data_IF_035071866864
#
_entry.id   IF_035071866864
#
_cell.length_a   1.000
_cell.length_b   1.000
_cell.length_c   1.000
_cell.angle_alpha   90.00
_cell.angle_beta   90.00
_cell.angle_gamma   90.00
#
_symmetry.space_group_name_H-M   'P 1'
#
loop_
_entity.id
_entity.type
_entity.pdbx_description
1 polymer ?
#
# COMPACT_ATOMS: atom_id res chain seq x y z
N UNK A 1 -15.53 7.30 -7.48
CA UNK A 1 -15.34 6.40 -8.07
C UNK A 1 -16.39 5.40 -8.25
N UNK A 2 -16.49 4.46 -9.50
CA UNK A 2 -17.38 3.82 -9.90
C UNK A 2 -17.27 2.28 -9.15
N UNK A 3 -18.14 1.52 -8.88
CA UNK A 3 -18.00 0.23 -9.12
C UNK A 3 -16.94 -0.72 -9.67
N UNK A 4 -17.01 -0.27 -10.45
CA UNK A 4 -15.91 -1.16 -11.77
C UNK A 4 -15.37 -0.71 -11.51
N UNK A 5 -14.66 0.52 -11.46
CA UNK A 5 -12.95 1.31 -11.12
C UNK A 5 -12.29 0.86 -10.14
N UNK A 6 -13.52 0.35 -8.59
CA UNK A 6 -13.11 -0.31 -7.54
C UNK A 6 -12.52 -2.02 -8.25
N UNK A 7 -13.18 -2.27 -8.92
CA UNK A 7 -12.47 -3.66 -8.84
C UNK A 7 -11.38 -3.87 -10.08
N UNK A 8 -11.51 -2.98 -10.54
CA UNK A 8 -10.27 -2.77 -11.95
C UNK A 8 -8.79 -2.51 -10.64
N UNK A 9 -9.33 -1.65 -9.25
CA UNK A 9 -7.93 -1.15 -8.56
C UNK A 9 -7.93 -2.57 -7.54
N UNK A 10 -8.54 -3.34 -7.20
CA UNK A 10 -8.44 -4.98 -6.35
C UNK A 10 -8.05 -5.80 -7.48
N UNK A 11 -8.14 -5.38 -8.66
CA UNK A 11 -7.48 -6.60 -9.33
C UNK A 11 -6.03 -6.64 -9.10
N UNK A 12 -5.36 -8.27 -8.88
CA UNK A 12 -4.27 -8.63 -8.75
C UNK A 12 -3.50 -7.95 -10.06
N UNK A 13 -4.25 -8.00 -10.94
CA UNK A 13 -3.30 -7.43 -12.48
C UNK A 13 -3.32 -6.14 -12.72
N UNK A 14 -3.32 -5.46 -12.24
CA UNK A 14 -3.31 -4.03 -12.15
C UNK A 14 -1.99 -3.37 -11.80
N UNK A 15 -1.49 -2.70 -12.76
CA UNK A 15 0.42 -3.16 -12.85
C UNK A 15 1.05 -2.05 -11.92
N UNK A 16 0.50 -1.91 -10.66
CA UNK A 16 0.72 -1.49 -9.34
C UNK A 16 1.87 -2.12 -8.52
N UNK A 17 2.05 -3.69 -9.32
CA UNK A 17 3.07 -4.51 -8.74
C UNK A 17 3.13 -4.56 -7.06
N UNK A 18 1.87 -5.05 -7.04
CA UNK A 18 1.61 -5.85 -5.44
C UNK A 18 1.94 -7.24 -5.07
N UNK A 19 2.14 -7.71 -6.42
CA UNK A 19 2.56 -9.52 -6.43
C UNK A 19 4.33 -9.09 -6.05
N UNK A 20 5.02 -8.50 -6.09
CA UNK A 20 6.39 -8.32 -6.59
C UNK A 20 6.70 -8.25 -4.36
N UNK A 21 5.70 -7.77 -3.70
CA UNK A 21 6.40 -7.60 -2.00
C UNK A 21 5.53 -8.85 -1.45
N UNK A 22 6.31 -9.86 -0.45
CA UNK A 22 5.83 -11.17 -0.05
C UNK A 22 5.19 -10.77 1.45
N UNK A 23 5.51 -9.12 1.66
CA UNK A 23 5.03 -8.64 3.13
C UNK A 23 5.74 -9.39 4.43
N UNK A 24 6.58 -9.91 3.92
CA UNK A 24 7.43 -10.46 4.86
C UNK A 24 6.90 -12.17 5.35
N UNK A 25 6.12 -12.58 4.22
CA UNK A 25 6.00 -14.43 4.49
C UNK A 25 7.31 -14.80 4.27
N UNK A 26 7.58 -14.69 2.81
CA UNK A 26 8.84 -15.02 2.85
C UNK A 26 10.15 -15.32 4.24
N UNK A 27 10.12 -13.99 4.70
CA UNK A 27 10.91 -13.50 5.76
C UNK A 27 10.57 -15.06 7.13
N UNK A 28 8.96 -15.00 7.30
CA UNK A 28 8.74 -15.95 8.08
C UNK A 28 8.77 -17.45 7.91
N UNK A 29 8.48 -17.86 6.19
CA UNK A 29 8.80 -18.76 5.63
C UNK A 29 10.38 -19.44 6.16
N UNK A 30 11.10 -18.68 5.85
CA UNK A 30 12.63 -18.69 6.17
C UNK A 30 12.83 -19.29 8.00
N UNK A 31 12.07 -18.29 8.77
CA UNK A 31 12.12 -18.67 10.17
C UNK A 31 11.62 -19.71 10.64
N UNK A 32 11.07 -20.75 9.67
CA UNK A 32 10.43 -21.78 10.18
C UNK A 32 8.70 -21.06 10.61
N UNK A 33 8.24 -20.39 10.81
CA UNK A 33 7.25 -19.80 11.48
C UNK A 33 5.84 -20.06 10.16
N UNK A 34 5.59 -19.73 9.31
CA UNK A 34 5.15 -20.54 7.96
C UNK A 34 5.93 -21.69 7.09
N UNK A 35 4.91 -22.77 7.69
CA UNK A 35 5.39 -24.43 7.23
C UNK A 35 4.15 -25.01 6.30
N UNK A 36 3.22 -24.37 6.36
CA UNK A 36 1.56 -24.55 5.64
C UNK A 36 0.64 -23.91 5.29
N UNK A 37 -0.32 -24.25 5.17
CA UNK A 37 -1.64 -23.35 4.46
C UNK A 37 -2.00 -22.95 6.02
N UNK A 38 -2.28 -23.53 7.31
CA UNK A 38 -2.95 -23.27 8.32
C UNK A 38 -2.13 -22.12 9.01
N UNK A 39 -0.78 -22.42 8.81
CA UNK A 39 0.59 -21.28 9.19
C UNK A 39 0.09 -20.19 8.86
N UNK A 40 0.15 -20.06 7.43
CA UNK A 40 0.10 -18.72 6.62
C UNK A 40 -1.17 -18.15 6.50
N UNK A 41 -2.73 -18.78 6.70
CA UNK A 41 -3.33 -18.43 7.60
C UNK A 41 -3.23 -17.40 8.73
N UNK A 42 -2.67 -18.24 9.79
CA UNK A 42 -2.54 -17.45 10.60
C UNK A 42 -1.15 -15.87 10.80
N UNK A 43 -0.55 -16.77 10.25
CA UNK A 43 0.17 -15.39 9.41
C UNK A 43 -0.50 -14.27 9.06
N UNK A 44 -1.34 -14.21 7.65
CA UNK A 44 -2.23 -13.31 7.36
C UNK A 44 -2.89 -12.51 8.03
N UNK A 45 -3.80 -13.39 8.93
CA UNK A 45 -4.37 -12.95 10.31
C UNK A 45 -4.19 -11.95 11.24
N UNK A 46 -2.73 -12.30 11.61
CA UNK A 46 -1.80 -11.40 12.51
C UNK A 46 -1.49 -10.37 11.98
N UNK A 47 -0.87 -10.37 10.34
CA UNK A 47 -0.80 -8.92 9.57
C UNK A 47 -2.24 -8.20 9.03
N UNK A 48 -3.21 -8.91 9.06
CA UNK A 48 -4.54 -8.12 9.24
C UNK A 48 -4.90 -7.21 10.48
N UNK A 49 -4.36 -7.57 11.80
CA UNK A 49 -4.90 -7.01 12.94
C UNK A 49 -4.01 -5.68 12.68
N UNK A 50 -2.05 -5.86 12.50
CA UNK A 50 -1.15 -5.01 12.87
C UNK A 50 -1.24 -4.38 11.43
N UNK A 51 -0.08 -4.46 10.52
CA UNK A 51 -0.07 -3.83 9.53
C UNK A 51 -0.99 -3.27 8.47
N UNK A 52 -1.78 -4.23 8.45
CA UNK A 52 -3.05 -4.27 7.40
C UNK A 52 -4.07 -3.21 8.08
N UNK A 53 -4.37 -3.24 9.08
CA UNK A 53 -4.76 -2.27 9.71
C UNK A 53 -4.45 -1.18 9.91
N UNK A 54 -3.33 -0.52 9.86
CA UNK A 54 -2.52 0.52 9.52
C UNK A 54 -2.93 1.17 8.02
N UNK A 55 -2.42 -0.15 7.18
CA UNK A 55 -2.77 0.43 5.81
C UNK A 55 -4.19 0.82 5.62
N UNK A 56 -5.03 0.19 6.31
CA UNK A 56 -5.96 0.49 5.57
C UNK A 56 -7.03 1.52 6.39
N UNK A 57 -6.44 1.85 7.94
CA UNK A 57 -6.54 3.74 8.52
C UNK A 57 -6.10 4.48 7.59
N UNK A 58 -4.65 4.02 7.25
CA UNK A 58 -4.49 5.56 6.21
C UNK A 58 -4.89 5.88 4.88
N UNK A 59 -5.22 4.46 4.44
CA UNK A 59 -5.86 5.08 3.07
C UNK A 59 -7.62 5.25 3.12
N UNK A 60 -8.43 4.62 4.29
CA UNK A 60 -9.50 5.72 4.55
C UNK A 60 -9.65 6.65 4.77
N UNK A 61 -8.23 7.72 5.89
CA UNK A 61 -7.96 8.60 5.93
C UNK A 61 -7.91 9.55 5.00
N UNK A 62 -7.32 9.18 3.89
CA UNK A 62 -6.63 9.43 2.16
C UNK A 62 -7.96 10.29 1.97
N UNK A 63 -8.54 8.43 1.74
CA UNK A 63 -9.99 8.85 0.79
C UNK A 63 -11.11 10.01 1.64
N UNK A 64 -11.06 10.25 2.67
CA UNK A 64 -11.30 11.25 3.83
C UNK A 64 -11.41 12.49 3.33
N UNK A 65 -9.86 12.87 2.44
CA UNK A 65 -9.52 13.94 2.70
C UNK A 65 -8.61 14.78 3.52
N UNK A 66 -8.13 13.78 4.46
CA UNK A 66 -7.00 14.25 5.27
C UNK A 66 -6.05 14.58 4.49
N UNK A 67 -5.31 15.55 4.87
CA UNK A 67 -3.62 15.91 4.69
C UNK A 67 -2.53 14.77 3.86
N UNK A 68 -2.28 14.40 2.76
CA UNK A 68 -1.53 13.38 2.21
C UNK A 68 -0.24 13.41 2.45
N UNK A 69 0.32 15.27 3.04
CA UNK A 69 1.76 15.26 3.53
C UNK A 69 1.86 14.71 5.05
N UNK A 70 1.00 14.92 5.77
CA UNK A 70 0.41 14.54 7.19
C UNK A 70 0.52 12.98 7.29
N UNK A 71 -0.66 12.55 6.41
CA UNK A 71 -0.56 10.83 6.08
C UNK A 71 0.51 10.09 5.67
N UNK A 72 1.56 10.84 4.97
CA UNK A 72 3.06 10.12 4.40
C UNK A 72 3.83 10.04 5.78
N UNK A 73 3.64 11.08 6.26
CA UNK A 73 5.00 11.42 7.60
C UNK A 73 3.93 10.17 8.58
N UNK A 74 3.15 10.49 8.92
CA UNK A 74 2.21 9.18 9.92
C UNK A 74 2.76 7.78 9.31
N UNK A 75 2.49 7.44 7.99
CA UNK A 75 3.03 6.23 7.41
C UNK A 75 4.59 5.80 7.65
N UNK A 76 5.13 6.75 7.62
CA UNK A 76 6.84 6.31 7.63
C UNK A 76 7.42 6.46 9.26
N UNK A 77 6.42 6.94 10.38
CA UNK A 77 6.78 6.84 11.76
C UNK A 77 6.17 5.60 12.06
N UNK A 78 5.63 4.77 11.32
CA UNK A 78 4.90 3.70 11.62
C UNK A 78 5.18 2.34 10.85
N UNK A 79 6.17 2.74 10.10
CA UNK A 79 7.22 1.96 9.32
C UNK A 79 8.54 1.84 9.58
N UNK A 80 9.29 1.49 10.86
CA UNK A 80 10.47 1.68 11.73
C UNK A 80 11.63 0.88 10.59
N UNK A 81 11.05 0.21 9.73
CA UNK A 81 12.60 -0.42 8.71
C UNK A 81 12.51 0.36 7.73
N UNK A 82 13.56 0.64 7.80
CA UNK A 82 14.08 1.37 6.40
C UNK A 82 13.96 0.98 4.71
N UNK A 83 14.15 -0.15 5.05
CA UNK A 83 13.63 -1.15 3.97
C UNK A 83 12.05 -1.58 3.47
N UNK A 84 11.62 -1.60 4.35
CA UNK A 84 9.91 -1.20 4.04
C UNK A 84 9.33 0.25 3.65
N UNK A 85 10.14 1.11 3.77
CA UNK A 85 9.92 2.57 3.66
C UNK A 85 10.14 3.13 2.43
N UNK A 86 11.04 2.16 1.63
CA UNK A 86 11.36 2.06 0.15
C UNK A 86 10.77 1.34 -0.70
N UNK A 87 10.06 0.16 0.15
CA UNK A 87 9.36 -1.12 -0.55
C UNK A 87 8.14 -0.11 -0.88
N UNK A 88 7.19 0.24 0.42
CA UNK A 88 5.97 0.87 0.39
C UNK A 88 6.62 2.31 -0.46
N UNK A 89 6.78 3.17 -0.58
CA UNK A 89 6.98 4.13 -1.51
C UNK A 89 7.74 4.13 -3.35
N UNK A 90 7.98 2.85 -3.17
CA UNK A 90 7.91 1.97 -4.80
C UNK A 90 6.85 1.67 -5.23
N UNK A 91 6.17 0.86 -3.93
CA UNK A 91 4.66 0.70 -4.35
C UNK A 91 3.82 1.72 -4.73
N UNK A 92 3.65 2.66 -3.76
CA UNK A 92 2.99 4.28 -4.12
C UNK A 92 3.12 4.54 -5.74
N UNK A 93 4.33 4.70 -5.66
CA UNK A 93 4.56 5.22 -7.21
C UNK A 93 4.48 4.22 -8.71
N UNK A 94 4.41 2.83 -8.17
CA UNK A 94 3.68 2.26 -8.93
C UNK A 94 2.17 2.38 -9.38
N UNK A 95 1.54 2.16 -8.01
CA UNK A 95 0.38 2.65 -8.13
C UNK A 95 0.01 4.11 -8.68
N UNK A 96 0.27 4.88 -8.20
CA UNK A 96 0.22 6.05 -8.97
C UNK A 96 0.16 6.40 -10.20
N UNK A 97 1.67 6.19 -10.89
CA UNK A 97 1.63 6.06 -12.30
C UNK A 97 0.52 5.32 -12.70
N UNK A 98 -0.25 4.13 -12.49
CA UNK A 98 -1.11 3.08 -13.20
C UNK A 98 -2.83 3.80 -12.87
N UNK A 99 -2.61 4.52 -11.92
CA UNK A 99 -4.12 4.90 -11.53
C UNK A 99 -3.78 6.51 -12.27
N UNK A 100 -2.96 7.35 -12.21
CA UNK A 100 -2.83 8.61 -13.05
C UNK A 100 -3.43 8.20 -15.05
N UNK A 101 -2.75 7.15 -15.03
CA UNK A 101 -3.19 6.60 -16.36
C UNK A 101 -4.12 6.09 -16.48
N UNK A 102 -4.76 5.57 -16.09
CA UNK A 102 -6.41 5.32 -15.97
C UNK A 102 -8.01 5.91 -15.53
N UNK A 103 -7.18 6.52 -14.96
CA UNK A 103 -8.40 7.62 -14.22
C UNK A 103 -7.62 9.26 -14.12
N UNK A 104 -7.57 10.17 -14.81
CA UNK A 104 -7.26 11.26 -14.78
C UNK A 104 -8.00 12.09 -13.87
N UNK A 105 -6.90 12.83 -12.81
CA UNK A 105 -7.16 13.52 -11.15
C UNK A 105 -6.22 14.43 -11.27
N UNK A 106 -6.80 16.11 -11.25
CA UNK A 106 -5.62 16.82 -10.74
C UNK A 106 -5.22 16.73 -9.35
N UNK A 107 -5.76 15.84 -8.28
CA UNK A 107 -5.37 15.42 -7.11
C UNK A 107 -4.81 14.48 -7.38
N UNK A 108 -4.54 13.46 -7.79
CA UNK A 108 -3.56 12.91 -8.23
C UNK A 108 -2.08 13.21 -8.71
N UNK A 109 -2.62 14.08 -9.77
CA UNK A 109 -1.11 14.82 -10.46
C UNK A 109 -0.55 15.68 -9.16
N UNK A 110 -1.46 16.47 -8.37
CA UNK A 110 -0.72 17.36 -7.24
C UNK A 110 -0.46 16.49 -6.37
N UNK A 111 -0.17 15.46 -5.85
CA UNK A 111 0.28 14.50 -4.82
C UNK A 111 1.28 13.77 -5.42
N UNK A 112 1.16 13.30 -7.02
CA UNK A 112 2.61 13.50 -8.15
C UNK A 112 3.77 13.87 -7.77
N UNK A 113 3.37 15.38 -7.81
CA UNK A 113 3.99 16.40 -7.97
C UNK A 113 4.73 16.87 -6.17
N UNK A 114 4.02 16.38 -5.41
CA UNK A 114 4.68 17.05 -3.92
C UNK A 114 5.28 15.63 -3.46
N UNK A 115 4.84 14.33 -3.96
CA UNK A 115 6.13 13.39 -3.90
C UNK A 115 6.94 12.83 -5.23
N UNK A 116 7.91 13.26 -5.38
CA UNK A 116 8.35 12.99 -6.86
C UNK A 116 9.10 11.46 -6.64
N UNK A 117 9.39 11.41 -5.71
CA UNK A 117 10.02 10.03 -5.02
C UNK A 117 9.10 9.18 -4.54
N UNK A 118 8.19 9.36 -4.43
CA UNK A 118 6.33 8.31 -3.78
C UNK A 118 5.92 8.73 -3.07
N UNK A 119 4.76 8.87 -2.65
CA UNK A 119 3.57 8.88 -1.14
C UNK A 119 4.23 7.24 -0.62
N UNK A 120 3.75 6.95 0.73
CA UNK A 120 3.51 5.50 0.88
C UNK A 120 2.09 4.98 0.36
N UNK A 121 2.29 3.80 -0.05
CA UNK A 121 1.25 2.81 -1.01
C UNK A 121 -0.31 3.41 -0.74
N UNK A 122 -0.40 3.31 0.96
CA UNK A 122 -1.71 3.49 1.17
C UNK A 122 -1.90 4.85 1.30
N UNK A 123 -1.27 5.72 1.58
CA UNK A 123 -1.77 7.41 1.09
C UNK A 123 -2.45 7.13 -0.35
N UNK A 124 -1.88 6.96 -1.75
CA UNK A 124 -2.13 6.55 -2.49
C UNK A 124 -3.27 6.20 -2.81
N UNK A 125 -3.20 4.71 -2.13
CA UNK A 125 -4.89 4.07 -2.26
C UNK A 125 -5.99 4.92 -2.00
N UNK A 126 -5.84 5.07 -0.77
CA UNK A 126 -6.87 6.20 -0.81
C UNK A 126 -7.52 7.62 -1.37
#
# INVERSE_FOLDING_TARGET
>A
MSRAALLVLADGRFPAGGHAHSGGAEAAVKAGRITGAASLEDFCRGRLHTAGLVSAALAAAAAFGVDPVELDRVADARTPSPALRVAARKLGRQLMRAARATWPSAELDALAREFPKGAHQPVVLG
#
